data_IF_728732247130
#
_entry.id   IF_728732247130
#
_cell.length_a   1.000
_cell.length_b   1.000
_cell.length_c   1.000
_cell.angle_alpha   90.00
_cell.angle_beta   90.00
_cell.angle_gamma   90.00
#
_symmetry.space_group_name_H-M   'P 1'
#
loop_
_entity.id
_entity.type
_entity.pdbx_description
1 polymer ?
#
# COMPACT_ATOMS: atom_id res chain seq x y z
N UNK A 1 5.43 15.17 29.91
CA UNK A 1 5.02 15.29 28.21
C UNK A 1 4.44 13.75 27.96
N UNK A 2 4.23 13.79 26.98
CA UNK A 2 3.20 12.54 26.55
C UNK A 2 4.29 11.66 26.39
N UNK A 3 5.49 11.60 26.30
CA UNK A 3 6.58 10.77 26.06
C UNK A 3 6.91 10.10 27.85
N UNK A 4 6.50 10.90 28.47
CA UNK A 4 6.61 10.44 29.77
C UNK A 4 5.19 9.30 30.40
N UNK A 5 4.34 9.98 29.73
CA UNK A 5 2.97 9.38 30.01
C UNK A 5 3.20 8.13 29.31
N UNK A 6 3.47 7.93 28.16
CA UNK A 6 3.93 6.52 27.08
C UNK A 6 4.75 6.15 28.08
N UNK A 7 5.95 6.56 28.41
CA UNK A 7 6.68 5.56 29.59
C UNK A 7 6.10 5.12 30.84
N UNK A 8 5.28 5.47 31.42
CA UNK A 8 4.48 4.81 32.84
C UNK A 8 3.64 3.47 32.25
N UNK A 9 2.99 3.77 30.93
CA UNK A 9 2.83 2.67 30.35
C UNK A 9 3.22 1.40 30.68
N UNK A 10 4.27 1.60 30.58
CA UNK A 10 5.16 0.06 30.69
C UNK A 10 4.88 -0.54 29.15
N UNK A 11 6.20 -1.55 29.08
CA UNK A 11 6.04 -2.94 27.86
C UNK A 11 7.38 -2.52 27.31
N UNK A 12 7.34 -3.31 26.30
CA UNK A 12 8.76 -3.67 25.46
C UNK A 12 8.89 -3.00 24.35
N UNK A 13 7.67 -2.59 24.01
CA UNK A 13 7.57 -1.92 22.58
C UNK A 13 6.59 -0.79 22.23
N UNK A 14 7.06 -0.03 21.44
CA UNK A 14 5.97 1.37 21.42
C UNK A 14 5.51 1.42 19.70
N UNK A 15 4.03 1.17 19.46
CA UNK A 15 3.26 0.61 19.00
C UNK A 15 2.99 2.52 18.27
N UNK A 16 3.37 2.73 17.13
CA UNK A 16 3.34 4.28 16.54
C UNK A 16 2.58 4.32 15.49
N UNK A 17 1.27 4.12 15.32
CA UNK A 17 -0.03 4.65 14.33
C UNK A 17 0.05 6.22 14.12
N UNK A 18 0.81 6.52 12.80
CA UNK A 18 0.50 7.71 12.26
C UNK A 18 1.33 7.89 11.13
N UNK A 19 1.89 9.47 10.93
CA UNK A 19 2.72 9.81 9.68
C UNK A 19 3.89 10.07 9.67
N UNK A 20 4.46 9.94 9.41
CA UNK A 20 6.67 10.99 9.46
C UNK A 20 6.06 11.82 9.99
N UNK A 21 5.53 12.94 8.97
CA UNK A 21 5.81 14.50 8.57
C UNK A 21 5.11 15.20 9.65
N UNK A 22 3.81 14.31 10.50
CA UNK A 22 2.29 14.59 11.36
C UNK A 22 3.07 14.46 12.92
N UNK A 23 4.34 14.37 13.60
CA UNK A 23 4.56 14.23 14.44
C UNK A 23 5.10 12.86 14.56
N UNK A 24 4.29 11.54 14.45
CA UNK A 24 5.19 10.08 14.38
C UNK A 24 6.43 10.19 14.40
N UNK A 25 7.64 10.58 13.42
CA UNK A 25 8.94 10.86 13.89
C UNK A 25 8.99 11.47 15.29
N UNK A 26 8.99 12.91 15.75
CA UNK A 26 9.14 13.39 17.02
C UNK A 26 8.89 12.50 17.94
N UNK A 27 7.66 11.35 18.51
CA UNK A 27 7.33 10.57 18.82
C UNK A 27 8.57 9.32 19.19
N UNK A 28 9.08 9.14 18.12
CA UNK A 28 9.97 8.21 18.45
C UNK A 28 11.16 8.64 18.78
N UNK A 29 11.64 9.81 18.07
CA UNK A 29 13.02 10.87 18.55
C UNK A 29 12.63 10.73 20.26
N UNK A 30 11.55 11.44 20.57
CA UNK A 30 11.30 11.51 21.98
C UNK A 30 11.62 10.30 22.97
N UNK A 31 10.88 9.39 22.56
CA UNK A 31 10.93 8.09 22.91
C UNK A 31 12.58 7.10 23.40
N UNK A 32 13.19 7.35 22.30
CA UNK A 32 14.84 7.15 22.44
C UNK A 32 15.69 8.16 23.04
N UNK A 33 15.13 9.11 23.52
CA UNK A 33 15.82 10.70 23.86
C UNK A 33 15.66 10.35 25.74
N UNK A 34 14.46 10.03 25.82
CA UNK A 34 13.91 9.65 26.79
C UNK A 34 14.20 7.80 27.52
N UNK A 35 15.10 7.31 27.02
CA UNK A 35 15.34 5.51 27.32
C UNK A 35 13.88 5.06 27.36
N UNK A 36 13.13 5.47 27.07
CA UNK A 36 11.46 5.02 27.30
C UNK A 36 11.04 3.82 26.46
N UNK A 37 11.65 3.76 25.45
CA UNK A 37 11.46 2.59 24.49
C UNK A 37 12.46 2.76 23.62
N UNK A 38 13.32 1.26 23.05
CA UNK A 38 13.99 1.03 21.75
C UNK A 38 13.65 0.33 20.55
N UNK A 39 12.42 0.01 20.58
CA UNK A 39 11.58 -0.67 19.98
C UNK A 39 10.21 -0.12 19.59
N UNK A 40 10.38 -0.37 17.99
CA UNK A 40 8.98 0.72 17.83
C UNK A 40 8.08 -0.12 16.58
N UNK A 41 6.69 -0.42 16.80
CA UNK A 41 5.90 -1.27 15.88
C UNK A 41 5.13 -0.11 14.95
N UNK A 42 5.67 0.20 13.74
CA UNK A 42 5.17 1.14 13.05
C UNK A 42 4.19 1.12 12.01
N UNK A 43 2.94 1.86 11.83
CA UNK A 43 2.26 1.49 10.70
C UNK A 43 2.56 2.48 9.55
N UNK A 44 1.89 1.91 8.86
CA UNK A 44 2.19 2.32 7.18
C UNK A 44 2.85 3.49 6.83
N UNK A 45 1.97 4.26 7.24
CA UNK A 45 2.30 6.12 7.50
C UNK A 45 3.96 6.47 7.48
N UNK A 46 4.03 5.27 8.47
CA UNK A 46 5.53 5.54 9.50
C UNK A 46 6.48 4.97 8.46
N UNK A 47 6.03 4.14 7.35
CA UNK A 47 7.33 3.17 6.78
C UNK A 47 7.78 4.34 5.94
N UNK A 48 8.97 4.87 5.74
CA UNK A 48 10.01 5.50 4.80
C UNK A 48 11.34 5.91 5.29
N UNK A 49 11.89 6.10 4.25
CA UNK A 49 13.47 6.11 4.02
C UNK A 49 14.05 7.32 4.84
N UNK A 50 13.04 8.22 5.03
CA UNK A 50 13.55 9.50 5.86
C UNK A 50 13.59 9.42 7.21
N UNK A 51 12.74 8.69 7.87
CA UNK A 51 13.05 8.08 9.45
C UNK A 51 14.43 7.49 9.80
N UNK A 52 14.58 6.41 9.04
CA UNK A 52 15.95 5.77 9.13
C UNK A 52 17.27 6.70 8.96
N UNK A 53 17.06 7.85 7.55
CA UNK A 53 18.29 8.59 7.55
C UNK A 53 18.29 9.52 8.83
N UNK A 54 17.51 9.67 9.35
CA UNK A 54 17.19 10.36 10.59
C UNK A 54 17.50 10.11 11.71
N UNK A 55 17.23 8.90 12.28
CA UNK A 55 17.49 8.15 13.45
C UNK A 55 18.53 6.88 13.42
N UNK A 56 18.96 6.13 11.94
CA UNK A 56 19.51 5.48 12.30
C UNK A 56 19.88 4.00 13.01
N UNK A 57 20.91 3.73 13.24
CA UNK A 57 20.80 2.34 13.92
C UNK A 57 19.57 2.24 14.95
N UNK A 58 19.32 3.47 15.88
CA UNK A 58 18.73 2.76 16.81
C UNK A 58 17.32 2.22 16.61
N UNK A 59 16.59 2.31 15.57
CA UNK A 59 15.81 1.95 14.67
C UNK A 59 15.91 0.13 14.32
N UNK A 60 17.13 -0.45 14.35
CA UNK A 60 17.47 -1.54 13.90
C UNK A 60 16.56 -2.89 14.47
N UNK A 61 16.03 -2.78 15.75
CA UNK A 61 15.18 -3.60 16.35
C UNK A 61 13.63 -3.15 15.69
N UNK A 62 13.19 -1.95 15.51
CA UNK A 62 11.67 -1.50 14.86
C UNK A 62 11.47 -2.51 13.88
N UNK A 63 10.21 -2.41 13.24
CA UNK A 63 9.33 -2.67 11.94
C UNK A 63 8.17 -2.31 11.99
N UNK A 64 7.79 -2.72 10.98
CA UNK A 64 6.00 -2.61 10.78
C UNK A 64 5.28 -3.03 9.60
N UNK A 65 4.48 -2.75 8.95
CA UNK A 65 3.55 -3.35 7.51
C UNK A 65 3.24 -2.47 7.06
N UNK A 66 2.95 -2.60 5.88
CA UNK A 66 2.31 -1.43 4.71
C UNK A 66 1.74 -2.64 3.95
N UNK A 67 0.59 -1.73 3.18
CA UNK A 67 0.02 -2.12 2.17
C UNK A 67 1.03 -2.66 0.75
N UNK A 68 0.44 -4.35 0.28
CA UNK A 68 1.53 -4.61 -0.80
C UNK A 68 1.34 -6.01 -0.96
N UNK A 69 1.74 -6.69 -2.59
CA UNK A 69 1.59 -7.90 -2.88
C UNK A 69 3.10 -8.17 -3.45
N UNK A 70 3.27 -9.37 -3.40
CA UNK A 70 3.85 -10.73 -4.07
C UNK A 70 3.66 -11.21 -5.03
N UNK A 71 2.57 -10.91 -5.54
CA UNK A 71 1.70 -11.82 -6.61
C UNK A 71 2.42 -11.63 -7.97
N UNK A 72 1.90 -12.01 -9.11
CA UNK A 72 2.02 -12.02 -10.17
C UNK A 72 1.53 -10.31 -10.87
N UNK A 73 0.59 -9.99 -10.55
CA UNK A 73 0.47 -8.56 -11.07
C UNK A 73 1.65 -7.39 -10.45
N UNK A 74 2.23 -7.41 -8.89
CA UNK A 74 2.96 -6.62 -8.88
C UNK A 74 4.42 -7.00 -9.46
N UNK A 75 4.66 -8.16 -9.93
CA UNK A 75 5.43 -8.51 -10.23
C UNK A 75 5.86 -7.59 -12.27
N UNK A 76 4.70 -7.36 -12.52
CA UNK A 76 4.49 -7.06 -13.48
C UNK A 76 4.42 -5.74 -13.79
N UNK A 77 4.10 -5.02 -12.54
CA UNK A 77 3.79 -3.72 -12.35
C UNK A 77 5.21 -3.10 -12.30
N UNK A 78 5.79 -3.25 -11.77
CA UNK A 78 7.63 -3.25 -11.42
C UNK A 78 8.09 -2.76 -12.81
N UNK A 79 7.67 -3.72 -13.61
CA UNK A 79 8.41 -3.58 -14.98
C UNK A 79 7.73 -2.76 -15.57
N UNK A 80 6.36 -2.26 -15.87
CA UNK A 80 5.39 -1.19 -16.40
C UNK A 80 6.03 0.04 -15.76
N UNK A 81 6.31 0.28 -14.36
CA UNK A 81 6.51 1.26 -13.80
C UNK A 81 8.28 1.68 -14.51
N UNK A 82 8.74 1.45 -14.46
CA UNK A 82 10.35 0.70 -14.92
C UNK A 82 10.41 1.71 -16.33
N UNK A 83 9.76 0.89 -17.01
CA UNK A 83 9.37 1.33 -18.81
C UNK A 83 9.20 2.49 -18.48
N UNK A 84 8.25 2.96 -18.39
CA UNK A 84 7.47 4.55 -17.40
C UNK A 84 8.44 5.86 -16.85
N UNK A 85 10.09 4.84 -16.13
CA UNK A 85 10.80 5.46 -15.77
C UNK A 85 9.96 6.52 -14.13
N UNK A 86 9.22 5.12 -13.96
CA UNK A 86 8.97 6.06 -12.40
C UNK A 86 8.80 4.81 -11.52
N UNK A 87 9.19 5.27 -10.22
CA UNK A 87 9.86 4.42 -9.02
C UNK A 87 8.65 3.76 -8.49
N UNK A 88 8.65 2.56 -8.70
CA UNK A 88 7.55 1.56 -8.16
C UNK A 88 7.84 1.15 -6.59
N UNK A 89 9.27 1.15 -5.89
CA UNK A 89 9.36 1.10 -4.76
C UNK A 89 8.86 2.04 -3.69
N UNK A 90 8.02 3.11 -4.23
CA UNK A 90 7.28 3.97 -2.88
C UNK A 90 5.99 3.11 -2.51
N UNK A 91 5.58 3.90 -0.99
CA UNK A 91 4.40 3.11 -0.30
C UNK A 91 3.19 3.16 -1.27
N UNK A 92 2.06 2.28 -1.62
CA UNK A 92 0.59 3.27 -2.22
C UNK A 92 1.02 3.17 -3.57
N UNK A 93 1.89 2.90 -4.53
CA UNK A 93 2.72 3.04 -6.03
C UNK A 93 1.30 2.01 -6.76
N UNK A 94 1.64 0.80 -6.26
CA UNK A 94 0.45 -0.04 -6.93
C UNK A 94 -0.84 0.24 -6.68
N UNK A 95 -1.68 0.24 -5.68
CA UNK A 95 -2.88 0.89 -5.06
C UNK A 95 -3.14 1.68 -5.80
N UNK A 96 -2.63 2.65 -5.92
CA UNK A 96 -2.52 3.80 -6.92
C UNK A 96 -3.01 3.68 -8.18
N UNK A 97 -2.29 2.99 -8.66
CA UNK A 97 -2.52 2.57 -10.30
C UNK A 97 -3.48 1.73 -10.45
N UNK A 98 -3.86 1.13 -9.49
CA UNK A 98 -5.32 0.05 -9.53
C UNK A 98 -6.55 0.74 -8.98
N UNK A 99 -6.58 1.77 -8.57
CA UNK A 99 -7.47 2.41 -8.26
C UNK A 99 -8.09 3.43 -9.55
N UNK A 100 -7.04 3.98 -10.19
CA UNK A 100 -6.89 4.55 -11.49
C UNK A 100 -8.05 3.47 -12.39
N UNK A 101 -7.11 2.61 -12.50
CA UNK A 101 -6.78 1.57 -13.50
C UNK A 101 -8.73 1.46 -13.07
N UNK A 102 -9.59 0.71 -12.47
CA UNK A 102 -10.25 0.77 -11.97
C UNK A 102 -11.62 1.22 -12.14
N UNK A 103 -11.19 3.18 -11.64
CA UNK A 103 -12.41 3.88 -12.61
C UNK A 103 -12.47 3.86 -13.96
N UNK A 104 -11.31 4.40 -14.82
CA UNK A 104 -11.82 3.98 -15.83
C UNK A 104 -12.37 2.85 -16.83
N UNK A 105 -11.94 2.04 -16.45
CA UNK A 105 -12.53 0.59 -16.74
C UNK A 105 -14.19 -0.10 -15.97
N UNK A 106 -14.08 0.92 -14.78
CA UNK A 106 -15.46 1.07 -14.60
C UNK A 106 -16.75 2.20 -15.62
N UNK A 107 -15.92 3.14 -15.94
CA UNK A 107 -16.18 4.12 -17.22
C UNK A 107 -17.01 3.66 -17.99
N UNK A 108 -15.58 2.72 -18.19
CA UNK A 108 -15.93 2.08 -19.73
C UNK A 108 -17.70 0.92 -19.76
N UNK A 109 -17.11 0.10 -18.72
CA UNK A 109 -18.39 -0.90 -18.53
C UNK A 109 -19.89 -0.27 -18.53
N UNK A 110 -20.19 1.13 -17.53
CA UNK A 110 -20.96 1.86 -18.08
C UNK A 110 -21.34 2.58 -18.75
N UNK A 111 -20.54 3.05 -19.50
CA UNK A 111 -20.67 4.03 -20.74
C UNK A 111 -20.84 5.70 -20.29
N UNK A 112 -20.50 5.46 -18.91
CA UNK A 112 -20.66 7.04 -18.09
C UNK A 112 -19.82 7.13 -17.31
N UNK A 113 -18.85 8.36 -17.20
CA UNK A 113 -18.11 8.92 -16.32
C UNK A 113 -19.29 9.66 -14.77
N UNK A 114 -20.03 9.77 -14.97
CA UNK A 114 -21.28 9.60 -13.38
C UNK A 114 -20.77 8.70 -12.74
N UNK A 115 -20.70 9.13 -11.32
CA UNK A 115 -19.90 9.03 -9.45
C UNK A 115 -20.73 7.45 -9.50
N UNK A 116 -22.22 7.83 -9.49
CA UNK A 116 -23.34 6.19 -9.48
C UNK A 116 -22.92 5.61 -10.48
N UNK A 117 -22.62 5.27 -11.86
CA UNK A 117 -22.44 4.56 -12.74
C UNK A 117 -20.98 3.77 -12.37
N UNK A 118 -20.19 4.60 -11.97
CA UNK A 118 -18.42 3.95 -11.60
C UNK A 118 -18.79 3.65 -10.66
N UNK A 119 -19.59 4.14 -9.52
CA UNK A 119 -19.67 3.08 -8.07
C UNK A 119 -20.51 1.42 -8.37
N UNK A 120 -21.55 1.27 -9.18
CA UNK A 120 -22.69 0.24 -9.90
C UNK A 120 -21.10 -1.21 -9.94
N UNK A 121 -20.39 -0.33 -11.08
CA UNK A 121 -19.65 -1.09 -12.06
C UNK A 121 -18.58 -1.55 -11.64
N UNK A 122 -17.58 -0.35 -10.59
CA UNK A 122 -16.57 -0.96 -10.13
C UNK A 122 -15.95 -2.24 -9.36
N UNK A 123 -17.16 -2.81 -8.65
CA UNK A 123 -17.21 -4.21 -7.81
C UNK A 123 -17.12 -5.10 -9.38
N UNK A 124 -17.95 -5.20 -10.59
CA UNK A 124 -18.10 -6.25 -11.26
C UNK A 124 -16.83 -6.44 -11.94
N UNK A 125 -16.05 -5.27 -12.37
CA UNK A 125 -14.84 -5.19 -12.82
C UNK A 125 -13.57 -5.79 -12.25
N UNK A 126 -13.47 -5.40 -10.91
CA UNK A 126 -12.92 -6.08 -10.06
C UNK A 126 -12.71 -7.60 -9.85
N UNK A 127 -14.18 -8.01 -9.06
CA UNK A 127 -14.11 -9.03 -9.14
C UNK A 127 -14.47 -10.19 -9.84
N UNK A 128 -14.70 -9.77 -11.14
CA UNK A 128 -14.66 -11.22 -12.41
C UNK A 128 -16.08 -11.61 -11.93
N UNK A 129 -16.42 -12.37 -12.89
CA UNK A 129 -15.27 -13.56 -13.27
C UNK A 129 -15.66 -13.13 -15.01
N UNK A 130 -14.28 -12.96 -15.53
CA UNK A 130 -14.07 -12.62 -16.70
C UNK A 130 -12.19 -12.88 -17.28
N UNK A 131 -11.83 -11.97 -17.99
CA UNK A 131 -10.62 -12.48 -18.68
C UNK A 131 -9.97 -11.24 -17.63
N UNK A 132 -8.43 -12.09 -17.08
CA UNK A 132 -7.75 -11.53 -16.49
C UNK A 132 -7.08 -10.07 -17.32
N UNK A 133 -6.72 -9.13 -16.59
CA UNK A 133 -6.38 -7.95 -16.66
C UNK A 133 -5.16 -7.55 -15.84
N UNK A 134 -4.00 -7.42 -16.09
CA UNK A 134 -2.65 -7.01 -15.51
C UNK A 134 -2.03 -5.56 -15.91
N UNK A 135 -1.08 -5.03 -14.99
CA UNK A 135 -1.15 -3.89 -15.28
C UNK A 135 -0.31 -3.49 -16.75
N UNK A 136 -0.51 -2.75 -17.24
CA UNK A 136 -0.02 -2.74 -18.80
C UNK A 136 -1.08 -3.02 -19.96
N UNK A 137 -2.02 -3.69 -19.59
CA UNK A 137 -3.04 -4.37 -20.40
C UNK A 137 -4.76 -3.67 -20.25
N UNK A 138 -4.53 -2.09 -19.63
CA UNK A 138 -5.92 -1.68 -19.48
C UNK A 138 -6.22 -1.63 -20.68
N UNK A 139 -5.67 -1.24 -21.87
CA UNK A 139 -7.00 -0.99 -23.22
C UNK A 139 -7.69 -2.54 -23.72
N UNK A 140 -6.69 -3.60 -23.29
CA UNK A 140 -7.54 -4.89 -23.40
C UNK A 140 -8.41 -4.69 -22.76
N UNK A 141 -8.62 -4.20 -21.04
CA UNK A 141 -9.74 -4.35 -20.02
C UNK A 141 -10.71 -3.30 -21.19
N UNK A 142 -10.38 -2.45 -21.96
CA UNK A 142 -10.90 -1.51 -22.50
C UNK A 142 -12.02 -1.75 -23.54
N UNK A 143 -11.28 -2.75 -24.51
CA UNK A 143 -11.87 -2.75 -25.89
C UNK A 143 -12.68 -4.51 -25.53
N UNK A 144 -12.45 -5.32 -24.36
CA UNK A 144 -13.43 -6.40 -23.86
C UNK A 144 -14.50 -5.54 -23.77
N UNK A 145 -14.26 -4.58 -22.45
CA UNK A 145 -15.86 -4.24 -22.06
C UNK A 145 -16.42 -3.33 -23.00
N UNK A 146 -15.82 -2.89 -24.02
CA UNK A 146 -16.56 -2.33 -25.02
C UNK A 146 -17.62 -3.12 -26.36
N UNK A 147 -17.23 -4.11 -26.25
CA UNK A 147 -17.43 -5.86 -27.00
C UNK A 147 -18.01 -6.08 -25.65
N UNK A 148 -18.82 -5.53 -24.52
CA UNK A 148 -19.64 -6.34 -23.75
C UNK A 148 -19.40 -7.50 -23.08
N UNK A 149 -17.99 -7.68 -23.41
CA UNK A 149 -17.43 -8.83 -22.88
C UNK A 149 -16.82 -8.64 -21.12
N UNK A 150 -17.04 -9.60 -20.50
CA UNK A 150 -16.40 -9.53 -19.03
C UNK A 150 -15.34 -9.82 -18.49
N UNK A 151 -14.68 -8.71 -17.74
CA UNK A 151 -12.90 -8.94 -17.21
C UNK A 151 -12.96 -9.23 -15.82
N UNK A 152 -11.72 -9.13 -15.24
CA UNK A 152 -11.31 -9.71 -13.99
C UNK A 152 -10.30 -9.04 -13.82
N UNK A 153 -10.42 -8.07 -13.12
CA UNK A 153 -9.18 -7.09 -13.21
C UNK A 153 -8.09 -7.51 -12.26
N UNK A 154 -7.01 -7.92 -11.81
CA UNK A 154 -5.82 -8.14 -11.14
C UNK A 154 -5.04 -6.95 -10.52
N UNK A 155 -4.80 -6.66 -11.75
CA UNK A 155 -3.50 -4.76 -11.11
C UNK A 155 -2.52 -5.76 -10.51
N UNK A 156 -1.76 -4.39 -10.17
CA UNK A 156 -0.69 -4.63 -9.45
C UNK A 156 -0.77 -5.00 -7.96
N UNK A 157 -1.89 -4.88 -7.65
CA UNK A 157 -1.73 -5.50 -6.22
C UNK A 157 -3.14 -6.87 -6.02
N UNK A 158 -3.46 -7.19 -6.99
CA UNK A 158 -4.67 -8.64 -6.84
C UNK A 158 -5.91 -8.10 -6.30
N UNK A 159 -6.43 -6.97 -6.80
CA UNK A 159 -7.79 -6.27 -5.72
C UNK A 159 -9.07 -7.39 -6.35
N UNK A 160 -9.04 -7.54 -4.75
CA UNK A 160 -10.54 -7.74 -4.65
C UNK A 160 -11.41 -6.97 -3.91
N UNK A 161 -12.35 -6.65 -4.45
CA UNK A 161 -13.47 -6.05 -2.92
C UNK A 161 -14.24 -7.29 -2.78
N UNK A 162 -14.52 -6.95 -1.26
CA UNK A 162 -15.67 -7.38 -0.62
C UNK A 162 -17.20 -7.14 -0.69
N UNK A 163 -17.98 -7.77 -0.34
CA UNK A 163 -19.52 -7.43 -0.31
C UNK A 163 -19.96 -5.91 0.37
N UNK A 164 -19.19 -5.33 0.80
CA UNK A 164 -19.13 -4.26 1.15
C UNK A 164 -18.71 -3.41 0.76
N UNK A 165 -17.81 -3.39 -0.18
CA UNK A 165 -16.46 -2.36 -1.31
C UNK A 165 -15.56 -2.36 -0.35
N UNK A 166 -15.07 -3.17 0.59
CA UNK A 166 -13.81 -3.03 1.45
C UNK A 166 -12.86 -3.68 0.19
N UNK A 167 -11.61 -2.98 0.28
CA UNK A 167 -10.88 -4.17 -0.47
C UNK A 167 -9.85 -5.49 0.05
N UNK A 168 -9.99 -6.28 -0.14
CA UNK A 168 -9.17 -7.33 0.80
C UNK A 168 -7.56 -7.22 0.15
N UNK A 169 -6.77 -7.49 1.18
CA UNK A 169 -5.36 -6.87 0.80
C UNK A 169 -4.39 -8.01 1.37
N UNK A 170 -3.44 -7.60 0.92
CA UNK A 170 -1.81 -8.54 1.57
C UNK A 170 -1.02 -7.59 2.19
N UNK A 171 -0.77 -7.86 3.49
CA UNK A 171 0.66 -6.57 3.99
C UNK A 171 1.78 -7.57 3.78
N UNK A 172 2.69 -6.58 3.81
CA UNK A 172 3.98 -6.55 3.63
C UNK A 172 4.77 -6.31 5.13
N UNK A 173 5.20 -7.21 5.49
CA UNK A 173 6.22 -7.01 6.73
C UNK A 173 7.10 -6.08 6.79
N UNK A 174 7.98 -5.37 6.73
CA UNK A 174 9.42 -4.71 6.90
C UNK A 174 10.33 -4.18 8.11
N UNK A 175 11.09 -4.51 7.85
CA UNK A 175 12.17 -4.72 8.87
C UNK A 175 13.02 -3.82 8.96
N UNK A 176 13.80 -3.10 9.93
CA UNK A 176 15.18 -2.29 9.11
C UNK A 176 16.25 -2.91 9.28
N UNK A 177 16.89 -3.36 8.67
CA UNK A 177 18.34 -3.93 8.55
C UNK A 177 19.56 -2.94 7.59
N UNK A 178 20.38 -2.52 8.03
CA UNK A 178 21.49 -2.19 7.36
C UNK A 178 20.96 -0.24 6.87
N UNK A 179 20.80 -0.01 7.58
CA UNK A 179 20.23 1.77 7.13
C UNK A 179 18.83 1.70 6.09
N UNK A 180 18.18 0.16 6.11
CA UNK A 180 16.81 0.64 5.16
C UNK A 180 15.97 -0.27 5.54
N UNK A 181 14.57 -0.08 5.22
CA UNK A 181 13.59 -1.07 5.09
C UNK A 181 13.94 -1.97 4.32
N UNK A 182 13.49 -3.56 4.99
CA UNK A 182 13.61 -4.59 3.90
C UNK A 182 11.91 -5.36 4.27
N UNK A 183 11.74 -5.58 3.11
CA UNK A 183 10.37 -6.80 3.19
C UNK A 183 11.19 -8.03 3.85
N UNK A 184 10.54 -8.51 4.94
CA UNK A 184 10.71 -9.45 5.78
C UNK A 184 10.48 -11.03 4.58
N UNK A 185 11.07 -11.56 4.26
CA UNK A 185 11.10 -13.03 3.41
C UNK A 185 10.05 -13.95 4.29
N UNK A 186 9.10 -14.18 4.07
CA UNK A 186 8.28 -15.43 4.62
C UNK A 186 8.92 -17.08 4.36
#
# INVERSE_FOLDING_TARGET
SEAATLAAGGGDALAVIGYLDQGGKGVIEASLDAGSFDTFIMSDGMIGQSIVDAIGDDLNKSFGSLPGSTGKGAGVFTEVAKAAGIDSSGPYTGESYDAAALIVLAMQAGKSADRASIAKNVMDVANGPGTKIYPGELKKGLDLLAEGKKIDYEGATGVTFTDVGEAEGSFLEKEIKGGKFETKKQ
#
